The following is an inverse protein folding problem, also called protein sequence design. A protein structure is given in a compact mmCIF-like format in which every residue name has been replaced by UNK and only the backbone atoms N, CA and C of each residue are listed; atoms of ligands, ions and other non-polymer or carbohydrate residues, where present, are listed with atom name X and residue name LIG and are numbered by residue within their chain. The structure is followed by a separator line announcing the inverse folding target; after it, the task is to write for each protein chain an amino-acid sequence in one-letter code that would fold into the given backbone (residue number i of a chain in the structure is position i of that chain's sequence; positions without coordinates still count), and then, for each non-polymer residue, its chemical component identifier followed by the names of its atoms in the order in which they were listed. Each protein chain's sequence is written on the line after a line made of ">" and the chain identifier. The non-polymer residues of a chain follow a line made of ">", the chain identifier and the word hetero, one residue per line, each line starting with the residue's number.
data_IF_227102470381
#
_entry.id   IF_227102470381
#
_cell.length_a   1.000
_cell.length_b   1.000
_cell.length_c   1.000
_cell.angle_alpha   90.00
_cell.angle_beta   90.00
_cell.angle_gamma   90.00
#
_symmetry.space_group_name_H-M   'P 1'
#
loop_
_entity.id
_entity.type
_entity.pdbx_description
1 polymer ?
#
# COMPACT_ATOMS: atom_id res chain seq x y z
N UNK A 1 17.08 -6.75 -24.95
CA UNK A 1 16.66 -7.01 -23.17
C UNK A 1 15.85 -7.56 -22.89
N UNK A 2 15.30 -9.38 -22.45
CA UNK A 2 14.37 -9.63 -22.03
C UNK A 2 13.66 -9.39 -20.61
N UNK A 3 12.33 -9.01 -20.68
CA UNK A 3 11.58 -8.98 -18.97
C UNK A 3 11.35 -9.96 -18.45
N UNK A 4 11.70 -10.26 -17.48
CA UNK A 4 10.60 -11.40 -16.62
C UNK A 4 9.08 -10.96 -16.16
N UNK A 5 8.21 -11.50 -16.32
CA UNK A 5 6.64 -11.33 -16.12
C UNK A 5 7.10 -11.88 -14.65
N UNK A 6 7.48 -11.60 -13.50
CA UNK A 6 6.93 -11.80 -11.97
C UNK A 6 5.71 -12.32 -11.52
N UNK A 7 4.56 -11.78 -12.10
CA UNK A 7 3.34 -12.09 -11.94
C UNK A 7 2.71 -11.61 -10.46
N UNK A 8 3.19 -10.64 -9.52
CA UNK A 8 2.56 -9.83 -8.56
C UNK A 8 3.66 -8.32 -8.73
N UNK A 9 2.59 -7.67 -7.88
CA UNK A 9 2.80 -6.20 -7.82
C UNK A 9 3.83 -6.17 -6.49
N UNK A 10 4.67 -5.65 -6.30
CA UNK A 10 5.40 -5.38 -4.59
C UNK A 10 4.43 -4.74 -3.89
N UNK A 11 4.31 -5.35 -2.90
CA UNK A 11 4.06 -5.30 -1.68
C UNK A 11 4.79 -4.74 -0.12
N UNK A 12 4.26 -4.28 1.17
CA UNK A 12 5.21 -4.23 2.08
C UNK A 12 5.79 -5.63 2.33
N UNK A 13 4.67 -6.19 2.92
CA UNK A 13 5.08 -8.24 2.79
C UNK A 13 6.15 -9.05 2.29
N UNK A 14 5.52 -8.35 1.01
CA UNK A 14 6.08 -9.21 -0.30
C UNK A 14 6.63 -8.27 -1.48
N UNK A 15 8.42 -7.70 -1.20
CA UNK A 15 8.61 -6.92 -1.89
C UNK A 15 9.52 -7.59 -3.04
N UNK A 16 10.10 -6.26 -3.79
CA UNK A 16 10.70 -6.59 -4.84
C UNK A 16 11.79 -6.49 -5.54
N UNK A 17 12.90 -7.48 -5.89
CA UNK A 17 13.82 -7.01 -6.06
C UNK A 17 14.22 -6.27 -7.50
N UNK A 18 14.92 -5.00 -7.03
CA UNK A 18 15.08 -3.87 -8.24
C UNK A 18 16.47 -3.89 -8.28
N UNK A 19 17.16 -3.00 -9.32
CA UNK A 19 18.93 -2.52 -9.49
C UNK A 19 19.06 -1.84 -8.34
N UNK A 20 18.59 -0.80 -7.49
CA UNK A 20 18.84 -0.07 -6.62
C UNK A 20 18.28 -0.70 -5.22
N UNK A 21 17.84 -1.94 -4.95
CA UNK A 21 17.52 -2.68 -3.91
C UNK A 21 15.88 -3.19 -3.75
N UNK A 22 15.19 -3.35 -2.82
CA UNK A 22 13.64 -3.80 -2.72
C UNK A 22 12.92 -2.55 -2.72
N UNK A 23 12.38 -2.54 -3.36
CA UNK A 23 10.96 -2.12 -3.71
C UNK A 23 10.03 -2.71 -2.99
N UNK A 24 9.54 -1.76 -1.99
CA UNK A 24 8.87 -2.05 -0.60
C UNK A 24 7.42 -1.06 -0.56
N UNK A 25 6.02 -1.42 -0.95
CA UNK A 25 5.26 -0.48 -1.54
C UNK A 25 3.89 -0.75 0.30
N UNK A 26 3.90 0.63 0.40
CA UNK A 26 2.99 0.58 1.55
C UNK A 26 1.83 1.42 1.09
N UNK A 27 0.99 0.63 1.62
CA UNK A 27 -1.00 1.07 1.51
C UNK A 27 -1.66 1.95 2.55
N UNK A 28 -1.25 3.09 2.54
CA UNK A 28 -1.95 3.62 3.68
C UNK A 28 -3.60 3.68 3.92
N UNK A 29 -4.63 3.59 4.68
CA UNK A 29 -5.29 3.15 4.72
C UNK A 29 -6.23 4.46 3.92
N UNK A 30 -7.29 3.91 2.90
CA UNK A 30 -7.80 5.66 2.16
C UNK A 30 -6.76 6.59 1.98
N UNK A 31 -5.56 5.97 1.55
CA UNK A 31 -5.02 6.76 1.20
C UNK A 31 -4.36 8.27 1.94
N UNK A 32 -4.36 7.75 3.20
CA UNK A 32 -4.45 8.46 4.50
C UNK A 32 -3.21 8.08 5.57
N UNK A 33 -1.74 9.42 5.93
CA UNK A 33 -1.17 9.42 6.47
C UNK A 33 -1.47 10.21 7.61
N UNK A 34 -1.00 9.68 9.16
CA UNK A 34 -1.18 10.71 10.27
C UNK A 34 0.95 11.06 9.80
N UNK A 35 0.62 12.33 10.58
CA UNK A 35 1.79 13.15 10.79
C UNK A 35 3.55 12.15 10.86
N UNK A 36 3.04 11.02 12.06
CA UNK A 36 3.90 10.37 12.74
C UNK A 36 4.61 9.31 12.08
N UNK A 37 3.53 8.48 11.37
CA UNK A 37 3.52 7.50 10.42
C UNK A 37 4.14 7.56 8.62
N UNK A 38 4.13 9.45 8.67
CA UNK A 38 5.05 9.69 7.63
C UNK A 38 6.16 9.92 8.00
N UNK A 39 6.74 10.59 9.40
CA UNK A 39 7.58 10.53 9.83
C UNK A 39 8.77 8.87 9.82
N UNK A 40 7.97 7.98 10.18
CA UNK A 40 8.17 6.85 10.63
C UNK A 40 8.84 6.49 9.03
N UNK A 41 7.88 6.30 8.19
CA UNK A 41 8.46 5.82 6.87
C UNK A 41 9.68 6.67 6.05
N UNK A 42 9.54 8.01 6.21
CA UNK A 42 10.74 8.67 5.72
C UNK A 42 12.07 8.07 6.70
N UNK A 43 12.43 7.50 8.04
CA UNK A 43 13.37 7.68 8.53
C UNK A 43 13.83 5.95 8.45
N UNK A 44 12.52 5.26 8.00
CA UNK A 44 12.94 3.53 7.67
C UNK A 44 13.50 4.10 5.98
N UNK A 45 13.18 4.90 5.01
CA UNK A 45 13.39 5.21 3.59
C UNK A 45 14.98 5.47 4.03
N UNK A 46 15.57 6.39 4.64
CA UNK A 46 16.83 6.62 4.87
C UNK A 46 17.54 5.80 5.62
N UNK A 47 17.13 4.67 6.94
CA UNK A 47 18.09 4.07 7.46
C UNK A 47 18.17 2.95 6.87
N UNK A 48 16.98 1.96 6.20
CA UNK A 48 17.04 0.82 5.47
C UNK A 48 17.31 0.99 3.76
N UNK A 49 16.84 2.03 3.16
CA UNK A 49 16.55 2.23 1.98
C UNK A 49 17.58 3.18 1.66
N UNK A 50 17.90 3.90 0.09
CA UNK A 50 18.59 4.71 -0.44
C UNK A 50 18.08 5.94 -0.46
N UNK A 51 17.20 6.30 0.53
CA UNK A 51 16.89 7.44 1.29
C UNK A 51 15.25 8.29 0.13
N UNK A 52 14.71 7.24 -0.96
CA UNK A 52 13.85 7.74 -1.89
C UNK A 52 12.95 6.87 -1.80
N UNK A 53 11.73 7.75 -2.39
CA UNK A 53 10.39 7.32 -2.05
C UNK A 53 9.52 7.91 -3.19
N UNK A 54 8.45 6.89 -3.82
CA UNK A 54 7.84 7.02 -4.95
C UNK A 54 6.63 7.39 -4.35
N UNK A 55 5.31 8.70 -4.52
CA UNK A 55 3.71 8.41 -4.63
C UNK A 55 3.30 7.65 -5.63
N UNK A 56 2.50 6.99 -5.61
CA UNK A 56 1.85 5.80 -6.51
C UNK A 56 0.67 6.35 -7.24
N UNK A 57 0.07 6.16 -8.43
CA UNK A 57 -1.16 6.66 -8.83
C UNK A 57 -2.37 5.62 -8.25
N UNK A 58 -2.25 5.16 -6.96
CA UNK A 58 -2.98 4.46 -6.21
C UNK A 58 -3.21 5.10 -4.83
N UNK A 59 -2.07 6.55 -4.37
CA UNK A 59 -2.08 7.04 -3.41
C UNK A 59 -1.60 5.88 -2.72
N UNK A 60 -0.33 5.08 -2.68
CA UNK A 60 0.61 4.17 -2.14
C UNK A 60 2.45 4.95 -1.89
N UNK A 61 2.60 4.47 -1.05
CA UNK A 61 4.07 4.94 -1.17
C UNK A 61 4.99 4.25 -1.42
N UNK A 62 6.13 4.07 -2.01
CA UNK A 62 6.95 3.30 -2.40
C UNK A 62 8.21 3.24 -1.88
N UNK A 63 8.75 2.76 -0.98
CA UNK A 63 10.27 2.78 -0.51
C UNK A 63 11.40 2.09 -1.06
N UNK A 64 12.14 2.50 -1.71
CA UNK A 64 13.06 2.27 -3.04
C UNK A 64 15.03 2.01 -2.18
N UNK A 65 15.36 0.88 -2.92
CA UNK A 65 16.44 0.56 -2.26
C UNK A 65 16.38 -0.16 -1.16
N UNK A 66 15.87 -0.16 -0.78
CA UNK A 66 15.12 -1.67 0.91
C UNK A 66 16.67 -2.07 0.70
N UNK A 67 17.43 -2.08 1.73
CA UNK A 67 18.37 -3.45 2.10
C UNK A 67 17.58 -4.88 2.57
N UNK A 68 17.61 -6.08 1.62
CA UNK A 68 16.98 -6.99 2.35
C UNK A 68 17.23 -7.57 3.92
N UNK A 69 18.15 -7.09 4.24
CA UNK A 69 18.73 -7.30 5.38
C UNK A 69 17.72 -6.10 6.34
N UNK A 70 17.48 -5.17 6.25
CA UNK A 70 16.70 -4.19 6.74
C UNK A 70 14.83 -4.48 6.36
N UNK A 71 14.98 -4.86 5.45
CA UNK A 71 13.03 -5.57 5.65
C UNK A 71 11.91 -5.90 6.69
N UNK A 72 13.12 -6.97 7.62
CA UNK A 72 11.95 -7.38 8.79
C UNK A 72 12.00 -5.97 9.81
N UNK A 73 13.22 -4.79 10.18
CA UNK A 73 13.22 -4.01 10.68
C UNK A 73 12.21 -3.30 10.26
N UNK A 74 12.14 -2.91 8.74
CA UNK A 74 10.68 -2.00 8.50
C UNK A 74 9.21 -2.34 8.65
N UNK A 75 9.24 -3.91 8.39
CA UNK A 75 8.26 -4.72 9.16
C UNK A 75 7.51 -4.58 10.24
N UNK A 76 8.64 -4.31 11.29
CA UNK A 76 8.00 -4.38 12.64
C UNK A 76 7.99 -3.14 12.97
N UNK A 77 7.98 -1.98 12.37
CA UNK A 77 7.75 -0.68 12.47
C UNK A 77 6.32 -0.16 11.89
N UNK A 78 6.47 -0.60 10.60
CA UNK A 78 5.56 -0.98 9.81
C UNK A 78 3.88 -1.35 10.66
N UNK A 79 4.04 -2.30 11.09
CA UNK A 79 3.23 -3.10 11.94
C UNK A 79 2.68 -2.07 13.28
N UNK A 80 3.78 -1.61 13.82
CA UNK A 80 3.69 -1.16 14.88
C UNK A 80 2.90 0.38 14.70
N UNK A 81 2.70 1.16 13.65
CA UNK A 81 1.94 2.06 13.23
C UNK A 81 0.98 1.72 12.50
N UNK A 82 0.48 0.36 12.20
CA UNK A 82 -1.01 0.34 11.74
C UNK A 82 -0.91 0.19 10.44
N UNK A 83 0.39 0.13 9.95
CA UNK A 83 0.03 0.13 8.35
C UNK A 83 0.25 -1.42 6.78
N UNK A 84 0.17 -2.31 8.23
CA UNK A 84 0.79 -3.84 7.42
C UNK A 84 -0.78 -4.90 8.07
N UNK A 85 -1.10 -5.57 6.56
CA UNK A 85 -2.23 -6.48 6.79
C UNK A 85 -1.46 -7.49 7.64
N UNK A 86 -2.09 -8.39 7.88
CA UNK A 86 -1.83 -9.76 8.51
C UNK A 86 -0.94 -10.54 7.74
N UNK A 87 -1.16 -10.51 6.64
CA UNK A 87 -0.28 -11.63 5.96
C UNK A 87 -0.42 -10.79 4.24
N UNK A 88 0.69 -11.23 3.54
CA UNK A 88 0.57 -10.80 1.90
C UNK A 88 -0.67 -10.85 0.74
N UNK A 89 -1.24 -12.18 1.85
CA UNK A 89 -2.52 -12.49 0.42
C UNK A 89 -3.15 -11.20 1.21
N UNK A 90 -3.70 -10.94 1.93
CA UNK A 90 -4.57 -10.13 2.81
C UNK A 90 -4.14 -8.42 2.35
N UNK A 91 -2.78 -8.15 2.21
CA UNK A 91 -2.40 -7.02 1.73
C UNK A 91 -2.65 -6.59 0.31
N UNK A 92 -2.52 -8.00 -0.61
CA UNK A 92 -2.77 -7.55 -2.04
C UNK A 92 -4.13 -7.69 -2.60
N UNK A 93 -5.12 -8.27 -1.20
CA UNK A 93 -6.74 -8.20 -2.00
C UNK A 93 -7.25 -7.00 -1.66
N UNK A 94 -6.61 -6.63 -0.18
CA UNK A 94 -7.13 -4.67 0.39
C UNK A 94 -7.26 -3.79 -0.90
N UNK A 95 -6.38 -3.99 -2.05
CA UNK A 95 -6.06 -2.93 -3.14
C UNK A 95 -7.26 -1.72 -3.61
N UNK A 96 -7.77 -1.32 -2.72
CA UNK A 96 -8.75 -0.04 -2.66
C UNK A 96 -7.83 1.26 -2.44
N UNK A 97 -8.74 2.07 -3.84
CA UNK A 97 -8.12 3.45 -4.18
C UNK A 97 -9.77 4.30 -3.72
N UNK A 98 -9.27 5.74 -2.77
CA UNK A 98 -10.38 6.10 -2.36
C UNK A 98 -10.28 7.56 -2.86
N UNK A 99 -11.66 8.54 -3.46
CA UNK A 99 -11.01 9.49 -4.11
C UNK A 99 -10.54 10.54 -3.17
N UNK A 100 -9.18 11.74 -3.60
CA UNK A 100 -9.01 12.16 -2.82
C UNK A 100 -9.76 13.32 -2.59
N UNK A 101 -10.81 13.52 -2.78
CA UNK A 101 -12.17 14.39 -2.42
C UNK A 101 -12.99 13.96 -1.20
N UNK A 102 -12.92 12.81 -1.37
CA UNK A 102 -14.22 12.00 -0.11
C UNK A 102 -13.81 12.52 1.49
N UNK A 103 -15.02 13.19 1.35
CA UNK A 103 -15.38 13.70 3.21
C UNK A 103 -15.00 12.62 3.99
N UNK A 104 -13.88 13.22 5.08
CA UNK A 104 -13.54 12.37 6.05
C UNK A 104 -14.92 11.97 6.62
N UNK A 105 -15.03 10.57 7.01
CA UNK A 105 -16.49 10.15 8.29
C UNK A 105 -17.39 10.00 6.89
N UNK A 106 -17.79 10.32 5.84
CA UNK A 106 -18.36 10.33 4.65
C UNK A 106 -18.67 9.09 4.09
N UNK A 107 -19.60 8.79 2.99
CA UNK A 107 -20.45 7.60 2.38
C UNK A 107 -19.23 6.94 1.93
N UNK A 108 -18.54 7.51 0.82
CA UNK A 108 -17.11 6.84 0.04
C UNK A 108 -15.97 6.39 1.28
N UNK A 109 -15.77 6.81 1.77
CA UNK A 109 -14.92 6.37 3.17
C UNK A 109 -15.41 5.37 4.01
N UNK A 110 -16.97 5.29 4.51
CA UNK A 110 -17.02 4.11 5.00
C UNK A 110 -16.99 2.96 4.37
N UNK A 111 -17.39 3.09 2.94
CA UNK A 111 -17.71 2.38 1.81
C UNK A 111 -16.34 1.61 1.64
N UNK A 112 -15.11 2.18 1.48
CA UNK A 112 -13.68 2.12 1.40
C UNK A 112 -13.49 1.20 2.94
N UNK A 113 -13.46 1.72 3.85
CA UNK A 113 -13.64 0.59 4.72
C UNK A 113 -14.00 -0.57 4.77
N UNK A 114 -15.26 -0.48 4.23
CA UNK A 114 -15.93 -1.94 4.71
C UNK A 114 -15.19 -3.03 3.43
N UNK A 115 -14.89 -2.21 1.96
CA UNK A 115 -14.41 -3.01 1.17
C UNK A 115 -12.99 -3.47 1.51
N UNK A 116 -12.41 -3.08 2.65
CA UNK A 116 -11.24 -3.52 2.63
C UNK A 116 -11.01 -4.35 3.87
N UNK A 117 -12.16 -4.11 4.74
CA UNK A 117 -12.02 -4.94 6.48
C UNK A 117 -12.73 -6.17 5.39
N UNK A 118 -14.09 -6.18 4.27
CA UNK A 118 -14.12 -7.20 3.84
C UNK A 118 -13.01 -8.17 2.75
N UNK A 119 -12.25 -7.23 2.50
CA UNK A 119 -11.34 -8.41 1.45
C UNK A 119 -9.79 -8.58 2.25
N UNK A 120 -9.85 -8.19 3.62
CA UNK A 120 -8.43 -8.85 4.29
C UNK A 120 -9.09 -9.96 4.89
N UNK A 121 -10.70 -10.07 5.67
CA UNK A 121 -10.87 -10.90 5.94
C UNK A 121 -10.44 -12.51 5.71
N UNK A 122 -10.52 -13.39 6.64
CA UNK A 122 -9.87 -14.79 6.55
C UNK A 122 -10.73 -15.59 5.39
N UNK A 123 -11.96 -15.37 5.34
CA UNK A 123 -13.08 -15.94 4.25
C UNK A 123 -13.31 -14.99 2.60
N UNK A 124 -12.66 -13.94 2.49
CA UNK A 124 -12.51 -13.36 1.74
C UNK A 124 -12.52 -13.71 -0.21
N UNK A 125 -13.06 -13.57 -0.86
CA UNK A 125 -13.12 -14.61 -1.94
C UNK A 125 -11.49 -14.27 -2.84
N UNK A 126 -11.19 -15.34 -3.25
CA UNK A 126 -9.77 -15.02 -4.29
C UNK A 126 -10.57 -13.68 -5.68
N UNK A 127 -9.37 -13.39 -5.82
CA UNK A 127 -9.43 -12.32 -6.83
C UNK A 127 -8.13 -12.58 -7.61
N UNK A 128 -7.83 -12.27 -9.30
CA UNK A 128 -7.38 -12.21 -10.27
C UNK A 128 -6.14 -11.53 -9.78
N UNK A 129 -4.72 -11.88 -10.08
CA UNK A 129 -3.64 -11.14 -9.79
C UNK A 129 -3.75 -9.85 -10.58
N UNK A 130 -3.17 -8.50 -9.92
CA UNK A 130 -3.55 -6.98 -10.00
C UNK A 130 -4.94 -6.93 -9.80
N UNK A 131 -5.82 -6.80 -9.49
CA UNK A 131 -7.26 -6.65 -8.95
C UNK A 131 -7.43 -5.75 -7.62
N UNK A 132 -8.29 -4.74 -8.15
CA UNK A 132 -8.41 -3.89 -7.06
C UNK A 132 -9.78 -3.12 -7.24
N UNK A 133 -10.01 -2.18 -6.20
CA UNK A 133 -11.58 -1.59 -6.51
C UNK A 133 -11.27 0.17 -6.41
N UNK A 134 -11.94 0.65 -7.07
CA UNK A 134 -12.42 2.37 -6.67
C UNK A 134 -13.34 3.12 -6.40
N UNK A 135 -13.37 3.44 -5.45
CA UNK A 135 -14.65 4.43 -4.48
C UNK A 135 -14.78 5.68 -4.60
N UNK A 136 -16.05 5.95 -5.58
CA UNK A 136 -16.34 7.43 -5.46
C UNK A 136 -17.48 7.59 -5.11
N UNK A 137 -18.14 8.62 -4.45
CA UNK A 137 -19.62 8.61 -4.33
C UNK A 137 -20.04 10.42 -4.73
N UNK A 138 -18.72 10.70 -5.46
CA UNK A 138 -19.78 12.11 -5.88
C UNK A 138 -19.82 12.24 -7.11
N UNK A 139 -20.85 12.66 -7.77
CA UNK A 139 -21.12 13.34 -9.29
C UNK A 139 -20.18 13.39 -10.15
N UNK A 140 -19.58 12.89 -11.38
CA UNK A 140 -19.25 12.61 -12.16
C UNK A 140 -17.97 14.03 -12.14
N UNK A 141 -17.46 14.68 -11.85
CA UNK A 141 -16.42 16.31 -11.95
C UNK A 141 -16.78 16.59 -13.47
N UNK A 142 -16.79 15.79 -14.48
CA UNK A 142 -17.13 16.51 -15.84
C UNK A 142 -18.19 15.78 -16.18
N UNK A 143 -18.85 17.43 -16.34
CA UNK A 143 -20.02 17.10 -17.51
C UNK A 143 -19.60 17.86 -18.26
#
# INVERSE_FOLDING_TARGET
>A
MSFTVKGWCPGALRPMQSGDGLVLRIRPRNGRLLPEQAQAIADLAWTHGNGLMDLTSRANLQLRGLRPAGHAAAIAVLTGIGLIDRDAAAEARRNVVLSPFAALDGAAWHLAQAIAQAMTAPDAPQVPGKFGFAVDTDPPALA
#
